data_IF_018822484610
#
_entry.id   IF_018822484610
#
_cell.length_a   1.000
_cell.length_b   1.000
_cell.length_c   1.000
_cell.angle_alpha   90.00
_cell.angle_beta   90.00
_cell.angle_gamma   90.00
#
_symmetry.space_group_name_H-M   'P 1'
#
loop_
_entity.id
_entity.type
_entity.pdbx_description
1 polymer ?
#
# COMPACT_ATOMS: atom_id res chain seq x y z
N UNK A 1 54.24 -12.59 31.59
CA UNK A 1 54.23 -11.94 30.36
C UNK A 1 52.81 -12.80 29.71
N UNK A 2 51.74 -12.99 29.49
CA UNK A 2 50.83 -13.51 29.09
C UNK A 2 49.98 -11.91 28.53
N UNK A 3 50.45 -11.96 27.02
CA UNK A 3 49.57 -11.12 25.95
C UNK A 3 48.16 -11.50 25.74
N UNK A 4 46.83 -10.95 25.97
CA UNK A 4 46.01 -11.31 25.68
C UNK A 4 45.55 -10.91 24.03
N UNK A 5 45.18 -11.45 23.38
CA UNK A 5 45.36 -11.39 22.03
C UNK A 5 43.59 -11.06 21.80
N UNK A 6 42.92 -9.95 21.85
CA UNK A 6 41.79 -9.64 21.20
C UNK A 6 41.45 -9.71 20.16
N UNK A 7 40.54 -11.26 19.97
CA UNK A 7 40.12 -11.51 18.30
C UNK A 7 40.14 -10.46 17.50
N UNK A 8 40.31 -9.99 15.78
CA UNK A 8 40.06 -9.05 15.64
C UNK A 8 38.39 -8.76 14.86
N UNK A 9 37.77 -9.57 15.02
CA UNK A 9 36.30 -9.57 14.60
C UNK A 9 35.65 -9.27 15.68
N UNK A 10 35.88 -9.30 16.66
CA UNK A 10 35.20 -8.48 18.06
C UNK A 10 35.68 -7.10 17.86
N UNK A 11 36.82 -6.59 17.24
CA UNK A 11 37.06 -5.03 17.21
C UNK A 11 36.55 -4.84 16.03
N UNK A 12 36.01 -5.40 15.01
CA UNK A 12 35.54 -4.85 13.64
C UNK A 12 33.84 -4.87 13.83
N UNK A 13 33.38 -5.95 14.69
CA UNK A 13 31.97 -5.88 15.36
C UNK A 13 31.58 -4.82 15.91
N UNK A 14 32.08 -4.58 17.13
CA UNK A 14 32.01 -3.33 17.48
C UNK A 14 32.26 -1.92 16.87
N UNK A 15 33.28 -1.72 16.12
CA UNK A 15 33.65 -0.79 15.13
C UNK A 15 31.76 -0.35 14.19
N UNK A 16 31.42 -1.57 13.55
CA UNK A 16 30.03 -1.67 13.04
C UNK A 16 28.38 -1.42 13.82
N UNK A 17 29.17 -1.90 14.96
CA UNK A 17 27.63 -1.17 15.95
C UNK A 17 28.05 0.07 16.54
N UNK A 18 28.63 0.75 16.64
CA UNK A 18 29.12 2.29 16.85
C UNK A 18 28.66 3.07 15.85
N UNK A 19 28.97 2.46 14.70
CA UNK A 19 28.51 3.28 13.35
C UNK A 19 26.98 3.31 13.67
N UNK A 20 26.33 2.10 13.64
CA UNK A 20 25.32 2.35 13.44
C UNK A 20 24.64 2.46 14.29
N UNK A 21 25.14 2.77 15.34
CA UNK A 21 24.48 3.78 16.24
C UNK A 21 24.21 5.29 16.51
N UNK A 22 25.86 5.83 15.78
CA UNK A 22 25.88 7.36 15.72
C UNK A 22 24.58 7.49 14.36
N UNK A 23 24.94 6.41 13.65
CA UNK A 23 23.61 6.87 12.54
C UNK A 23 21.74 6.86 13.18
N UNK A 24 21.99 6.24 14.00
CA UNK A 24 20.25 6.47 14.49
C UNK A 24 20.45 7.48 15.30
N UNK A 25 21.09 7.75 16.20
CA UNK A 25 21.26 9.43 16.68
C UNK A 25 21.40 10.31 16.25
N UNK A 26 22.32 10.47 15.05
CA UNK A 26 22.18 11.75 14.00
C UNK A 26 20.70 11.88 13.28
N UNK A 27 20.09 10.42 13.38
CA UNK A 27 18.88 10.91 12.54
C UNK A 27 18.32 10.93 13.99
N UNK A 28 18.03 10.80 14.85
CA UNK A 28 17.30 11.23 15.88
C UNK A 28 17.24 12.97 16.51
N UNK A 29 18.87 13.31 16.59
CA UNK A 29 19.19 14.92 16.82
C UNK A 29 18.45 15.48 15.41
N UNK A 30 18.88 15.06 14.07
CA UNK A 30 18.43 15.46 13.29
C UNK A 30 16.86 15.75 12.77
N UNK A 31 16.22 14.86 13.10
CA UNK A 31 14.49 14.81 13.48
C UNK A 31 14.35 15.69 14.36
N UNK A 32 14.88 15.67 15.39
CA UNK A 32 14.42 16.58 16.72
C UNK A 32 14.92 18.44 16.38
N UNK A 33 15.81 18.41 15.15
CA UNK A 33 15.56 19.66 15.00
C UNK A 33 15.10 20.38 13.88
N UNK A 34 14.64 19.93 13.81
CA UNK A 34 12.98 19.77 12.80
C UNK A 34 11.79 19.84 12.99
N UNK A 35 11.45 19.70 14.20
CA UNK A 35 10.27 19.38 14.91
C UNK A 35 9.04 20.36 14.73
N UNK A 36 8.57 20.43 13.15
CA UNK A 36 7.43 21.57 13.10
C UNK A 36 6.07 20.85 14.32
N UNK A 37 6.04 21.80 15.17
CA UNK A 37 4.93 22.38 16.18
C UNK A 37 3.95 22.64 14.96
N UNK A 38 2.78 21.51 14.45
CA UNK A 38 1.37 22.34 14.26
C UNK A 38 0.84 23.14 15.14
N UNK A 39 0.19 24.80 14.90
CA UNK A 39 -0.31 25.30 15.78
C UNK A 39 -1.83 24.63 15.93
N UNK A 40 -2.30 25.22 16.82
CA UNK A 40 -4.16 24.64 17.07
C UNK A 40 -4.84 25.82 16.27
N UNK A 41 -4.26 26.61 15.64
CA UNK A 41 -5.23 27.09 14.46
C UNK A 41 -6.28 26.22 13.37
N UNK A 42 -6.82 26.61 13.48
CA UNK A 42 -8.04 26.24 12.37
C UNK A 42 -7.79 26.68 11.02
N UNK A 43 -7.50 25.40 10.17
CA UNK A 43 -7.21 25.26 8.92
C UNK A 43 -8.04 25.87 7.75
N UNK A 44 -7.31 26.73 6.93
CA UNK A 44 -8.82 27.88 6.28
C UNK A 44 -9.10 26.53 5.46
N UNK A 45 -10.38 26.13 4.97
CA UNK A 45 -10.65 25.57 3.64
C UNK A 45 -11.97 26.16 3.00
N UNK A 46 -11.34 26.22 1.36
CA UNK A 46 -12.20 26.08 0.01
C UNK A 46 -12.52 25.13 -0.32
N UNK A 47 -14.18 24.87 -0.05
CA UNK A 47 -14.84 24.04 -1.02
C UNK A 47 -15.17 24.79 -2.51
N UNK A 48 -14.53 23.40 -3.72
CA UNK A 48 -14.47 24.06 -5.03
C UNK A 48 -16.00 23.31 -5.85
N UNK A 49 -16.88 24.50 -5.47
CA UNK A 49 -18.29 23.72 -6.30
C UNK A 49 -18.04 24.42 -7.64
N UNK A 50 -19.55 24.46 -8.54
CA UNK A 50 -19.41 25.10 -9.88
C UNK A 50 -18.41 25.03 -10.88
N UNK A 51 -18.52 24.01 -11.54
CA UNK A 51 -17.27 23.23 -12.47
C UNK A 51 -17.83 23.42 -13.72
N UNK A 52 -16.78 23.59 -14.82
CA UNK A 52 -17.17 23.91 -15.85
C UNK A 52 -17.15 22.76 -16.06
N UNK A 53 -17.91 22.09 -17.04
CA UNK A 53 -18.22 20.31 -17.16
C UNK A 53 -17.77 20.10 -18.83
N UNK A 54 -17.28 19.19 -19.27
CA UNK A 54 -17.01 18.75 -20.31
C UNK A 54 -17.44 17.11 -20.69
N UNK A 55 -18.37 16.59 -21.49
CA UNK A 55 -18.28 15.37 -21.73
C UNK A 55 -17.86 15.01 -22.99
N UNK A 56 -16.88 14.09 -22.92
CA UNK A 56 -16.10 13.49 -24.05
C UNK A 56 -14.33 13.65 -23.57
N UNK A 57 -13.75 12.49 -24.06
CA UNK A 57 -12.27 12.33 -24.28
C UNK A 57 -11.62 13.63 -24.73
N UNK A 58 -11.49 14.96 -24.08
CA UNK A 58 -10.47 15.41 -24.91
C UNK A 58 -9.24 15.37 -24.05
N UNK A 59 -8.26 15.90 -25.04
CA UNK A 59 -6.69 15.91 -24.41
C UNK A 59 -6.49 16.50 -23.65
N UNK A 60 -5.05 16.84 -22.73
CA UNK A 60 -4.79 17.36 -21.52
C UNK A 60 -4.94 19.04 -22.45
N UNK A 61 -4.22 19.02 -23.55
CA UNK A 61 -4.03 20.38 -24.21
C UNK A 61 -4.96 21.43 -24.32
N UNK A 62 -6.42 20.25 -25.04
CA UNK A 62 -7.52 20.92 -25.39
C UNK A 62 -8.19 21.08 -23.85
N UNK A 63 -8.38 20.88 -22.66
CA UNK A 63 -8.90 21.19 -21.39
C UNK A 63 -8.13 22.40 -20.96
N UNK A 64 -6.80 22.42 -20.70
CA UNK A 64 -6.08 24.09 -21.22
C UNK A 64 -5.60 24.75 -21.97
N UNK A 65 -5.96 24.53 -22.78
CA UNK A 65 -6.10 25.78 -23.81
C UNK A 65 -7.20 27.06 -23.45
N UNK A 66 -6.59 28.43 -23.66
CA UNK A 66 -7.43 29.48 -23.11
C UNK A 66 -8.64 29.82 -24.35
N UNK A 67 -8.16 29.65 -25.27
CA UNK A 67 -8.62 30.02 -26.53
C UNK A 67 -9.50 29.12 -26.92
N UNK A 68 -10.23 27.88 -26.69
CA UNK A 68 -11.00 27.15 -27.18
C UNK A 68 -12.07 27.33 -27.47
N UNK A 69 -12.69 26.46 -28.50
CA UNK A 69 -13.60 26.32 -28.96
C UNK A 69 -14.66 25.07 -29.07
N UNK A 70 -14.25 24.13 -27.37
CA UNK A 70 -14.92 23.50 -26.64
C UNK A 70 -15.86 24.24 -26.08
N UNK A 71 -17.00 23.72 -26.28
CA UNK A 71 -18.07 24.34 -25.38
C UNK A 71 -17.99 23.35 -23.70
N UNK A 72 -18.24 24.32 -22.79
CA UNK A 72 -18.44 24.03 -21.33
C UNK A 72 -19.61 23.86 -20.75
N UNK A 73 -20.10 23.50 -19.97
CA UNK A 73 -21.34 23.91 -19.34
C UNK A 73 -20.95 23.62 -17.65
N UNK A 74 -22.13 24.48 -17.13
CA UNK A 74 -21.44 24.24 -15.68
C UNK A 74 -22.44 23.36 -15.02
N UNK A 75 -21.73 22.71 -14.09
CA UNK A 75 -22.27 22.05 -12.55
C UNK A 75 -21.56 21.57 -11.27
N UNK A 76 -22.97 22.41 -10.85
CA UNK A 76 -22.26 21.13 -9.77
C UNK A 76 -21.88 19.73 -8.79
N UNK A 77 -21.04 20.21 -7.59
CA UNK A 77 -21.01 18.23 -7.60
C UNK A 77 -21.99 18.26 -7.09
N UNK A 78 -21.89 16.51 -7.11
CA UNK A 78 -23.32 15.69 -6.82
C UNK A 78 -24.11 15.13 -7.75
N UNK A 79 -23.59 15.96 -9.17
CA UNK A 79 -24.50 15.34 -10.28
C UNK A 79 -23.59 13.77 -10.40
N UNK A 80 -25.08 12.64 -10.74
CA UNK A 80 -25.09 11.68 -10.86
C UNK A 80 -24.76 11.60 -12.75
N UNK A 81 -24.27 10.71 -13.08
CA UNK A 81 -23.93 10.36 -14.49
C UNK A 81 -23.85 9.11 -15.01
N UNK A 82 -24.78 8.41 -15.59
CA UNK A 82 -25.07 6.79 -15.96
C UNK A 82 -24.08 6.18 -16.93
N UNK A 83 -24.06 6.98 -17.80
CA UNK A 83 -23.36 6.60 -19.39
C UNK A 83 -22.14 5.66 -19.04
N UNK A 84 -22.10 4.34 -19.52
CA UNK A 84 -21.27 3.93 -19.44
C UNK A 84 -20.00 3.85 -20.14
N UNK A 85 -18.73 3.45 -19.70
CA UNK A 85 -17.29 3.96 -20.67
C UNK A 85 -17.43 5.77 -21.43
N UNK A 86 -18.08 6.12 -20.61
CA UNK A 86 -18.07 7.90 -21.18
C UNK A 86 -16.76 8.21 -19.88
N UNK A 87 -16.22 9.24 -20.38
CA UNK A 87 -15.30 10.24 -20.13
C UNK A 87 -16.03 11.63 -19.61
N UNK A 88 -15.57 12.50 -18.06
CA UNK A 88 -16.46 13.43 -18.11
C UNK A 88 -14.60 14.54 -17.66
N UNK A 89 -15.20 15.73 -18.05
CA UNK A 89 -13.92 16.41 -17.64
C UNK A 89 -14.50 17.71 -16.64
N UNK A 90 -13.78 18.12 -15.82
CA UNK A 90 -14.69 19.07 -14.68
C UNK A 90 -13.03 20.05 -14.96
N UNK A 91 -13.09 21.21 -15.05
CA UNK A 91 -12.48 22.58 -15.32
C UNK A 91 -12.56 23.46 -13.96
N UNK A 92 -12.10 24.26 -13.42
CA UNK A 92 -11.83 25.21 -12.40
C UNK A 92 -11.32 26.42 -12.50
N UNK A 93 -11.03 27.50 -12.44
CA UNK A 93 -9.74 28.55 -12.11
C UNK A 93 -10.58 28.82 -10.67
N UNK A 94 -9.02 28.77 -10.22
CA UNK A 94 -8.97 29.68 -8.86
C UNK A 94 -8.09 30.20 -8.38
N UNK A 95 -8.25 31.54 -7.40
CA UNK A 95 -6.81 31.90 -7.15
C UNK A 95 -6.77 31.93 -5.54
N UNK A 96 -5.67 31.66 -5.02
CA UNK A 96 -5.16 31.20 -3.56
C UNK A 96 -5.56 32.72 -2.63
N UNK A 97 -6.63 32.58 -1.81
CA UNK A 97 -6.56 33.83 -0.56
C UNK A 97 -5.68 33.84 0.30
N UNK A 98 -5.33 35.16 0.79
CA UNK A 98 -4.72 35.42 1.78
C UNK A 98 -4.56 34.12 2.86
N UNK A 99 -5.57 33.72 3.45
CA UNK A 99 -5.60 33.02 4.32
C UNK A 99 -4.26 31.44 4.38
N UNK A 100 -4.46 31.11 2.97
CA UNK A 100 -3.42 30.30 2.43
C UNK A 100 -1.85 30.43 2.33
N UNK A 101 -1.94 31.77 2.88
CA UNK A 101 -0.24 32.57 2.44
C UNK A 101 0.88 31.97 3.81
N UNK A 102 1.65 31.17 2.87
CA UNK A 102 3.21 29.80 3.65
C UNK A 102 2.15 28.83 4.31
N UNK A 103 1.27 28.49 3.42
CA UNK A 103 0.92 27.32 4.13
C UNK A 103 1.41 26.06 2.74
N UNK A 104 0.94 24.76 3.08
CA UNK A 104 0.87 23.61 2.20
C UNK A 104 -0.64 23.24 2.12
N UNK A 105 -0.55 23.76 0.67
CA UNK A 105 -1.97 23.42 0.10
C UNK A 105 -2.06 22.11 0.01
N UNK A 106 -3.42 20.93 0.43
CA UNK A 106 -3.68 20.04 -0.23
C UNK A 106 -4.96 20.00 -0.83
N UNK A 107 -5.38 19.66 -1.87
CA UNK A 107 -6.30 19.04 -2.35
C UNK A 107 -7.03 17.86 -2.20
N UNK A 108 -8.55 17.89 -1.78
CA UNK A 108 -8.90 16.52 -1.29
C UNK A 108 -10.36 16.40 -2.48
N UNK A 109 -10.44 15.14 -2.98
CA UNK A 109 -11.18 15.02 -3.64
C UNK A 109 -12.31 13.66 -3.67
N UNK A 110 -13.46 13.92 -3.92
CA UNK A 110 -13.96 12.17 -3.83
C UNK A 110 -14.74 11.94 -4.84
N UNK A 111 -14.60 10.86 -6.02
CA UNK A 111 -15.31 10.53 -7.09
C UNK A 111 -15.68 9.44 -6.89
N UNK A 112 -17.08 9.35 -7.27
CA UNK A 112 -17.35 7.70 -6.93
C UNK A 112 -16.68 6.25 -8.03
N UNK A 113 -16.32 6.94 -8.88
CA UNK A 113 -15.69 5.67 -9.76
C UNK A 113 -13.84 6.19 -10.49
N UNK A 114 -13.66 6.89 -9.24
CA UNK A 114 -11.91 7.60 -10.02
C UNK A 114 -12.11 8.55 -10.51
N UNK A 115 -10.66 8.98 -10.68
CA UNK A 115 -10.24 10.31 -11.23
C UNK A 115 -8.63 10.42 -11.28
N UNK A 116 -8.15 11.43 -12.75
CA UNK A 116 -7.15 12.40 -12.02
C UNK A 116 -7.32 13.37 -12.26
N UNK A 117 -6.23 14.20 -11.92
CA UNK A 117 -6.09 15.77 -11.24
C UNK A 117 -5.17 16.11 -11.99
N UNK A 118 -5.84 17.09 -12.86
CA UNK A 118 -4.52 18.23 -13.25
C UNK A 118 -4.59 19.31 -13.21
N UNK A 119 -2.89 20.16 -12.97
CA UNK A 119 -2.53 21.63 -12.42
C UNK A 119 -2.04 22.27 -13.15
N UNK A 120 -2.65 23.54 -14.02
CA UNK A 120 -2.07 23.86 -15.17
C UNK A 120 -1.39 23.19 -16.29
N UNK A 121 -2.17 22.23 -16.77
CA UNK A 121 -1.66 21.02 -17.57
C UNK A 121 -0.54 19.78 -17.18
N UNK A 122 -0.51 19.59 -15.84
CA UNK A 122 0.32 18.94 -15.05
C UNK A 122 -0.59 17.96 -14.52
N UNK A 123 -0.36 16.49 -14.95
CA UNK A 123 -0.84 16.07 -13.77
C UNK A 123 -0.33 15.67 -12.97
N UNK A 124 -0.82 15.45 -11.63
CA UNK A 124 -0.45 15.99 -10.19
C UNK A 124 -0.84 14.55 -9.30
N UNK A 125 -2.10 13.93 -9.21
CA UNK A 125 -2.44 13.20 -8.31
C UNK A 125 -3.71 12.50 -9.30
N UNK A 126 -3.46 11.22 -9.28
CA UNK A 126 -4.70 10.22 -9.39
C UNK A 126 -5.22 9.20 -7.94
N UNK A 127 -6.87 8.71 -7.97
CA UNK A 127 -7.49 8.07 -7.15
C UNK A 127 -7.94 7.08 -7.85
N UNK A 128 -7.40 6.03 -7.64
CA UNK A 128 -8.20 4.67 -8.52
C UNK A 128 -9.90 4.39 -7.49
N UNK A 129 -10.16 5.02 -6.21
CA UNK A 129 -10.73 4.63 -5.04
C UNK A 129 -12.33 5.75 -5.47
N UNK A 130 -12.95 5.84 -4.48
CA UNK A 130 -13.68 6.98 -4.30
C UNK A 130 -13.07 8.07 -3.56
N UNK A 131 -12.01 8.29 -3.00
CA UNK A 131 -11.60 9.03 -2.28
C UNK A 131 -9.80 9.34 -2.69
N UNK A 132 -9.70 10.70 -2.60
CA UNK A 132 -8.11 11.14 -3.23
C UNK A 132 -7.73 12.52 -2.74
N UNK A 133 -6.52 12.09 -2.53
CA UNK A 133 -5.44 13.87 -1.93
C UNK A 133 -4.46 13.80 -2.92
N UNK A 134 -4.13 15.06 -2.55
CA UNK A 134 -2.87 15.39 -3.13
C UNK A 134 -2.44 16.64 -2.98
N UNK A 135 -0.89 17.52 -2.91
CA UNK A 135 -0.44 18.36 -2.99
C UNK A 135 -0.48 19.41 -3.66
N UNK A 136 -1.14 20.20 -3.76
CA UNK A 136 -1.42 21.15 -4.88
C UNK A 136 -0.14 22.33 -5.30
N UNK A 137 0.40 22.71 -4.05
CA UNK A 137 1.45 23.70 -4.06
C UNK A 137 2.45 23.42 -2.57
N UNK A 138 3.44 23.41 -2.32
CA UNK A 138 4.13 23.90 -1.29
C UNK A 138 3.85 25.40 -0.83
N UNK A 139 4.39 26.00 -0.03
CA UNK A 139 4.55 27.21 0.87
C UNK A 139 3.97 28.19 -0.31
N UNK A 140 2.35 27.80 -0.19
CA UNK A 140 1.64 29.02 -1.21
C UNK A 140 2.02 30.26 -0.80
N UNK A 141 2.25 31.15 -2.07
CA UNK A 141 1.91 32.63 -2.13
C UNK A 141 0.22 32.95 -2.23
N UNK A 142 -0.19 33.95 -2.12
CA UNK A 142 -1.26 34.79 -2.18
C UNK A 142 -1.58 34.99 -3.40
N UNK A 143 -2.76 35.04 -3.91
CA UNK A 143 -2.84 35.91 -5.37
C UNK A 143 -2.55 34.57 -6.17
N UNK A 144 -1.83 33.60 -5.94
CA UNK A 144 -1.33 32.52 -6.88
C UNK A 144 -2.98 32.30 -7.43
N UNK A 145 -2.64 32.27 -9.05
CA UNK A 145 -3.78 31.37 -9.97
C UNK A 145 -3.42 30.09 -10.44
N UNK A 146 -4.45 29.11 -9.84
CA UNK A 146 -4.19 27.56 -10.67
C UNK A 146 -5.63 27.12 -11.48
N UNK A 147 -5.36 26.50 -13.05
CA UNK A 147 -6.33 25.91 -13.21
C UNK A 147 -6.47 24.51 -12.64
N UNK A 148 -7.32 24.19 -12.16
CA UNK A 148 -7.59 22.65 -12.17
C UNK A 148 -8.38 21.74 -12.90
N UNK A 149 -8.32 20.92 -13.39
CA UNK A 149 -8.74 19.82 -14.34
C UNK A 149 -9.05 18.50 -13.50
N UNK A 150 -10.25 18.02 -13.22
CA UNK A 150 -10.49 16.57 -13.31
C UNK A 150 -11.13 15.35 -14.23
N UNK A 151 -9.95 14.92 -14.48
CA UNK A 151 -10.59 13.46 -15.38
C UNK A 151 -11.29 12.59 -14.75
N UNK A 152 -12.22 12.25 -15.30
CA UNK A 152 -13.53 11.27 -15.05
C UNK A 152 -13.71 9.68 -15.88
N UNK A 153 -13.57 8.97 -15.69
CA UNK A 153 -14.02 7.51 -16.23
C UNK A 153 -15.41 6.98 -15.76
N UNK A 154 -16.39 6.55 -16.21
CA UNK A 154 -17.35 5.69 -15.84
C UNK A 154 -17.41 4.13 -15.66
N UNK A 155 -16.85 3.65 -15.14
CA UNK A 155 -16.42 2.40 -15.58
C UNK A 155 -17.79 1.51 -15.50
N UNK A 156 -19.06 1.63 -14.17
CA UNK A 156 -19.50 0.63 -13.50
C UNK A 156 -20.85 0.97 -13.38
N UNK A 157 -21.48 2.34 -14.55
CA UNK A 157 -22.73 2.28 -14.83
C UNK A 157 -23.18 3.86 -14.61
N UNK A 158 -22.33 4.19 -12.89
CA UNK A 158 -22.91 5.52 -12.23
C UNK A 158 -21.79 5.92 -11.73
N UNK A 159 -21.28 7.12 -11.74
CA UNK A 159 -20.31 7.83 -11.24
C UNK A 159 -20.88 9.76 -10.64
N UNK A 160 -20.24 9.56 -9.92
CA UNK A 160 -20.23 11.52 -9.15
C UNK A 160 -19.03 12.23 -8.68
N UNK A 161 -18.83 13.13 -9.22
CA UNK A 161 -18.29 13.95 -8.68
C UNK A 161 -18.43 14.63 -7.26
N UNK A 162 -18.06 14.10 -6.25
CA UNK A 162 -19.15 14.57 -5.38
C UNK A 162 -18.39 15.33 -3.85
N UNK A 163 -17.26 15.84 -3.62
CA UNK A 163 -16.44 16.82 -3.15
C UNK A 163 -14.96 16.95 -3.64
N UNK A 164 -14.49 18.32 -3.64
CA UNK A 164 -13.64 19.14 -4.36
C UNK A 164 -13.01 20.29 -3.02
N UNK A 165 -11.76 19.91 -2.68
CA UNK A 165 -11.32 20.85 -0.95
C UNK A 165 -9.91 21.10 -1.25
N UNK A 166 -9.99 22.81 -0.91
CA UNK A 166 -8.57 23.06 -1.05
C UNK A 166 -8.24 23.43 0.50
N UNK A 167 -7.71 22.62 1.12
CA UNK A 167 -7.26 22.71 2.67
C UNK A 167 -5.60 23.59 3.00
N UNK A 168 -5.47 24.66 3.53
CA UNK A 168 -4.00 24.80 4.02
C UNK A 168 -3.66 24.21 5.37
N UNK A 169 -2.50 23.45 5.03
CA UNK A 169 -1.92 22.91 6.19
C UNK A 169 -0.82 23.73 6.56
N UNK A 170 -0.57 23.40 7.88
CA UNK A 170 0.99 24.40 8.22
C UNK A 170 2.37 24.12 7.18
N UNK A 171 3.36 24.81 6.76
CA UNK A 171 4.48 24.43 6.06
C UNK A 171 5.19 23.35 7.12
N UNK A 172 5.42 22.08 5.84
CA UNK A 172 6.47 20.93 6.11
C UNK A 172 5.33 20.16 6.04
N UNK A 173 3.68 20.87 6.02
CA UNK A 173 2.98 18.96 5.71
C UNK A 173 3.50 18.14 4.64
N UNK A 174 3.56 18.95 3.57
CA UNK A 174 3.85 18.37 2.09
C UNK A 174 4.94 17.12 1.83
N UNK A 175 6.20 17.66 3.50
CA UNK A 175 7.00 16.80 3.17
C UNK A 175 6.70 15.68 4.14
N UNK A 176 5.61 16.02 5.28
CA UNK A 176 5.21 14.93 6.02
C UNK A 176 4.26 14.02 4.60
N UNK A 177 3.10 14.43 4.34
CA UNK A 177 2.57 13.83 3.00
C UNK A 177 3.18 12.78 2.06
N UNK A 178 4.40 13.76 1.41
CA UNK A 178 5.17 12.31 0.53
C UNK A 178 6.06 11.65 1.64
N UNK A 179 6.27 12.14 2.59
CA UNK A 179 7.48 11.39 3.14
C UNK A 179 6.49 9.48 3.87
N UNK A 180 5.01 10.04 4.23
CA UNK A 180 4.30 9.03 4.46
C UNK A 180 3.50 7.81 3.39
N UNK A 181 3.81 8.61 2.11
CA UNK A 181 3.65 7.55 0.73
C UNK A 181 4.28 6.52 0.45
N UNK A 182 5.73 7.31 0.66
CA UNK A 182 7.15 6.31 0.77
C UNK A 182 6.87 5.46 1.86
N UNK A 183 6.20 5.48 2.94
CA UNK A 183 6.24 5.09 4.08
C UNK A 183 5.44 3.38 3.86
N UNK A 184 5.38 2.99 2.50
CA UNK A 184 4.51 1.78 1.96
C UNK A 184 5.51 1.10 1.67
N UNK A 185 5.84 0.11 2.56
CA UNK A 185 6.81 -1.17 2.45
C UNK A 185 5.65 -2.47 1.62
N UNK A 186 6.21 -2.33 0.04
CA UNK A 186 5.40 -2.80 -1.01
C UNK A 186 6.34 -3.71 -1.16
N UNK A 187 7.02 -4.62 -0.40
CA UNK A 187 7.58 -6.35 -1.09
C UNK A 187 6.47 -7.13 -0.96
N UNK A 188 6.85 -7.86 -1.95
CA UNK A 188 6.18 -9.04 -2.63
C UNK A 188 6.57 -10.32 -1.96
N UNK A 189 7.29 -10.29 -1.46
CA UNK A 189 8.21 -11.36 -0.70
C UNK A 189 9.11 -12.27 -2.43
N UNK A 190 9.43 -13.21 -2.61
CA UNK A 190 10.01 -14.05 -3.16
C UNK A 190 8.69 -15.13 -3.96
N UNK A 191 8.34 -15.03 -5.55
CA UNK A 191 7.26 -15.70 -6.03
C UNK A 191 7.61 -16.74 -6.25
N UNK A 192 6.58 -18.28 -5.64
CA UNK A 192 6.80 -19.33 -6.17
C UNK A 192 5.76 -19.53 -7.44
N UNK A 193 6.49 -19.85 -8.24
CA UNK A 193 5.86 -19.59 -9.75
C UNK A 193 5.50 -21.16 -10.25
N UNK A 194 6.51 -21.82 -9.87
CA UNK A 194 6.54 -23.23 -11.03
C UNK A 194 5.69 -24.52 -10.00
N UNK A 195 4.82 -24.56 -10.30
CA UNK A 195 3.73 -25.63 -9.49
C UNK A 195 3.76 -26.76 -11.08
N UNK A 196 3.47 -27.86 -9.83
CA UNK A 196 2.51 -29.45 -10.29
C UNK A 196 0.91 -29.13 -10.28
N UNK A 197 0.31 -29.54 -11.12
CA UNK A 197 -0.83 -29.42 -10.54
C UNK A 197 -1.58 -30.97 -10.92
N UNK A 198 -2.37 -31.53 -10.39
CA UNK A 198 -3.32 -32.48 -10.44
C UNK A 198 -4.77 -32.46 -9.98
N UNK A 199 -5.57 -32.59 -11.06
CA UNK A 199 -7.35 -31.91 -10.94
C UNK A 199 -8.10 -33.09 -10.67
N UNK A 200 -8.78 -32.76 -9.78
CA UNK A 200 -9.94 -33.57 -9.54
C UNK A 200 -9.59 -35.12 -8.41
N UNK A 201 -8.64 -35.15 -7.86
CA UNK A 201 -7.89 -36.66 -7.15
C UNK A 201 -8.37 -36.20 -5.77
N UNK A 202 -9.52 -37.13 -5.79
CA UNK A 202 -9.76 -37.75 -4.21
C UNK A 202 -8.51 -38.86 -3.12
N UNK A 203 -7.37 -38.42 -3.58
CA UNK A 203 -5.97 -38.85 -2.81
C UNK A 203 -5.78 -38.12 -1.64
N UNK A 204 -5.74 -38.99 -0.67
CA UNK A 204 -5.27 -38.30 0.66
C UNK A 204 -3.87 -38.43 1.00
N UNK A 205 -3.02 -39.20 -0.12
CA UNK A 205 -1.89 -39.10 0.39
C UNK A 205 -0.96 -38.47 -0.28
N UNK A 206 -1.78 -37.83 -1.38
CA UNK A 206 -0.86 -36.74 -2.00
C UNK A 206 -0.25 -35.40 -1.20
N UNK A 207 0.28 -35.76 -0.02
CA UNK A 207 1.04 -34.75 0.74
C UNK A 207 2.17 -35.20 1.13
N UNK A 208 2.25 -36.33 1.09
CA UNK A 208 3.56 -37.53 1.20
C UNK A 208 4.66 -37.67 0.62
N UNK A 209 5.77 -37.14 0.95
CA UNK A 209 7.22 -36.27 0.45
C UNK A 209 7.67 -37.52 -0.74
N UNK A 210 7.06 -38.57 -0.62
CA UNK A 210 7.69 -39.78 -1.56
C UNK A 210 6.55 -40.01 -2.55
N UNK A 211 5.54 -39.21 -2.78
CA UNK A 211 4.38 -39.17 -3.33
C UNK A 211 4.89 -38.90 -4.69
N UNK A 212 4.56 -39.76 -5.35
CA UNK A 212 5.46 -39.54 -7.37
C UNK A 212 4.73 -38.86 -7.87
N UNK A 213 4.77 -37.71 -8.26
CA UNK A 213 4.38 -36.23 -8.72
C UNK A 213 4.94 -36.28 -10.24
N UNK A 214 5.76 -37.23 -10.75
CA UNK A 214 6.09 -36.58 -11.98
C UNK A 214 5.72 -36.65 -13.15
N UNK A 215 4.40 -37.36 -13.38
CA UNK A 215 3.17 -36.96 -14.37
C UNK A 215 2.07 -36.31 -14.27
N UNK A 216 2.27 -34.88 -13.13
CA UNK A 216 1.54 -34.26 -13.04
C UNK A 216 1.55 -33.16 -13.94
N UNK A 217 0.83 -32.25 -14.39
CA UNK A 217 0.84 -30.86 -15.54
C UNK A 217 1.67 -29.85 -14.55
N UNK A 218 2.56 -29.55 -15.21
CA UNK A 218 3.36 -27.62 -15.29
C UNK A 218 2.40 -27.04 -15.32
N UNK A 219 2.18 -26.24 -14.46
CA UNK A 219 1.81 -24.74 -14.21
C UNK A 219 2.12 -23.68 -13.65
N UNK A 220 1.85 -22.49 -14.01
CA UNK A 220 2.27 -21.34 -13.44
C UNK A 220 0.98 -20.75 -12.50
N UNK A 221 1.88 -20.15 -11.81
CA UNK A 221 0.13 -19.04 -11.36
C UNK A 221 -0.36 -18.50 -11.63
N UNK A 222 -1.61 -17.90 -11.97
CA UNK A 222 -2.97 -17.72 -12.45
C UNK A 222 -3.47 -18.69 -13.59
N UNK A 223 -2.87 -19.94 -13.38
CA UNK A 223 -3.18 -20.95 -14.05
C UNK A 223 -4.68 -21.43 -13.74
N UNK A 224 -5.77 -21.44 -14.34
CA UNK A 224 -7.36 -21.50 -14.13
C UNK A 224 -7.36 -23.14 -14.34
N UNK A 225 -8.59 -23.68 -13.78
CA UNK A 225 -9.37 -25.03 -14.56
C UNK A 225 -10.76 -24.93 -14.32
N UNK A 226 -11.38 -25.44 -14.94
CA UNK A 226 -13.03 -25.26 -15.14
C UNK A 226 -13.69 -26.67 -14.19
N UNK A 227 -14.71 -26.16 -13.41
CA UNK A 227 -15.16 -27.35 -12.76
C UNK A 227 -15.49 -26.55 -11.57
N UNK A 228 -17.31 -26.66 -11.32
CA UNK A 228 -17.72 -26.10 -9.96
C UNK A 228 -17.80 -27.48 -8.70
N UNK A 229 -17.45 -27.19 -7.56
CA UNK A 229 -17.21 -27.99 -5.84
C UNK A 229 -16.53 -29.31 -6.29
N UNK A 230 -15.38 -28.77 -6.96
CA UNK A 230 -13.66 -29.65 -7.31
C UNK A 230 -13.34 -28.77 -6.31
N UNK A 231 -11.86 -29.68 -6.62
CA UNK A 231 -10.69 -29.19 -6.30
C UNK A 231 -9.15 -29.78 -6.71
N UNK A 232 -8.29 -29.20 -6.79
CA UNK A 232 -6.90 -29.33 -7.90
C UNK A 232 -6.10 -29.55 -6.60
N UNK A 233 -5.04 -30.34 -6.87
CA UNK A 233 -3.54 -30.81 -5.84
C UNK A 233 -3.16 -30.05 -6.73
N UNK A 234 -1.95 -29.12 -5.82
CA UNK A 234 -0.60 -28.23 -6.20
C UNK A 234 0.55 -29.11 -5.56
N UNK A 235 1.36 -29.13 -6.07
CA UNK A 235 2.93 -29.20 -5.62
C UNK A 235 3.91 -28.61 -6.30
N UNK A 236 4.69 -28.48 -5.32
CA UNK A 236 6.11 -27.56 -5.86
C UNK A 236 6.87 -27.79 -4.84
N UNK A 237 8.46 -28.00 -4.63
CA UNK A 237 9.72 -27.31 -4.42
C UNK A 237 10.36 -26.57 -5.00
N UNK A 238 11.63 -25.76 -3.49
CA UNK A 238 12.28 -24.56 -3.88
C UNK A 238 13.61 -24.93 -2.81
N UNK A 239 14.64 -24.40 -3.14
CA UNK A 239 15.17 -24.27 -1.97
C UNK A 239 15.35 -22.74 -1.89
N UNK A 240 15.59 -22.27 -0.11
CA UNK A 240 15.07 -21.45 0.27
C UNK A 240 16.29 -20.60 0.33
N UNK A 241 16.23 -19.32 -0.91
CA UNK A 241 17.51 -18.41 -0.94
C UNK A 241 18.05 -17.93 0.37
N UNK A 242 19.22 -17.68 0.11
CA UNK A 242 19.97 -16.82 1.33
C UNK A 242 19.43 -15.64 2.07
N UNK A 243 18.61 -15.11 1.11
CA UNK A 243 18.27 -13.56 1.31
C UNK A 243 17.17 -13.61 0.79
N UNK A 244 15.89 -12.71 1.62
CA UNK A 244 14.42 -12.77 0.86
C UNK A 244 14.55 -10.94 1.21
N UNK A 245 14.61 -10.03 0.24
CA UNK A 245 14.44 -8.49 0.45
C UNK A 245 15.39 -7.86 1.00
N UNK A 246 16.50 -8.43 1.33
CA UNK A 246 17.72 -7.98 2.20
C UNK A 246 17.69 -8.58 3.46
N UNK A 247 16.41 -9.29 4.27
CA UNK A 247 16.59 -10.12 5.29
C UNK A 247 17.23 -11.71 5.16
N UNK A 248 18.38 -11.85 5.85
CA UNK A 248 18.78 -13.27 5.86
C UNK A 248 17.94 -14.64 6.26
N UNK A 249 17.73 -15.60 5.28
CA UNK A 249 16.94 -16.96 5.63
C UNK A 249 17.09 -17.47 6.79
N UNK A 250 18.71 -18.07 7.13
CA UNK A 250 19.55 -19.11 7.52
C UNK A 250 18.84 -18.94 9.17
N UNK A 251 18.29 -20.09 9.51
CA UNK A 251 17.76 -20.36 11.09
C UNK A 251 16.73 -19.52 11.18
N UNK A 252 16.30 -18.70 10.27
CA UNK A 252 14.55 -17.54 10.40
C UNK A 252 13.56 -18.52 9.91
N UNK A 253 12.61 -17.67 10.96
CA UNK A 253 11.24 -18.26 10.12
C UNK A 253 10.67 -17.89 8.90
N UNK A 254 10.26 -18.83 8.19
CA UNK A 254 9.28 -18.25 6.50
C UNK A 254 8.05 -18.03 6.73
N UNK A 255 7.38 -17.51 6.24
CA UNK A 255 6.08 -17.42 5.80
C UNK A 255 5.68 -17.54 4.36
N UNK A 256 4.37 -18.22 4.02
CA UNK A 256 4.12 -17.93 2.53
C UNK A 256 3.01 -16.96 2.47
N UNK A 257 2.44 -16.44 1.29
CA UNK A 257 1.82 -16.02 1.12
C UNK A 257 0.77 -16.57 -0.10
N UNK A 258 -0.46 -17.67 0.26
CA UNK A 258 -1.34 -17.90 -1.16
C UNK A 258 -2.46 -17.33 -1.42
N UNK A 259 -2.74 -16.72 -2.43
CA UNK A 259 -4.01 -16.70 -3.11
C UNK A 259 -4.74 -17.78 -3.86
N UNK A 260 -5.81 -18.44 -3.16
CA UNK A 260 -6.47 -19.60 -3.93
C UNK A 260 -8.02 -18.41 -4.60
N UNK A 261 -8.96 -19.76 -5.18
CA UNK A 261 -9.88 -19.16 -5.66
C UNK A 261 -11.05 -19.15 -4.27
N UNK A 262 -11.43 -20.19 -3.98
CA UNK A 262 -12.22 -20.28 -2.68
C UNK A 262 -11.92 -20.53 -1.00
N UNK A 263 -10.91 -21.46 -1.44
CA UNK A 263 -10.12 -22.04 -0.10
C UNK A 263 -8.76 -22.58 -0.40
N UNK A 264 -8.18 -23.37 0.37
CA UNK A 264 -7.00 -24.21 -0.02
C UNK A 264 -6.07 -25.25 1.86
N UNK A 265 -5.73 -26.29 1.75
CA UNK A 265 -5.52 -27.04 2.66
C UNK A 265 -3.92 -27.23 1.87
N UNK A 266 -3.01 -26.28 3.04
CA UNK A 266 -1.38 -26.54 2.51
C UNK A 266 -0.74 -27.48 3.79
N UNK A 267 0.05 -28.20 2.94
CA UNK A 267 0.51 -29.15 3.39
C UNK A 267 2.38 -29.03 3.50
N UNK A 268 3.11 -28.54 4.53
CA UNK A 268 4.54 -28.43 4.85
C UNK A 268 5.67 -29.17 5.02
N UNK A 269 6.13 -29.75 3.92
CA UNK A 269 6.89 -31.22 4.89
C UNK A 269 6.16 -32.41 5.57
N UNK A 270 5.20 -32.68 4.72
CA UNK A 270 4.24 -33.99 5.59
C UNK A 270 3.42 -33.95 6.82
N UNK A 271 4.17 -32.78 7.55
CA UNK A 271 4.07 -32.55 8.75
C UNK A 271 3.09 -31.79 9.16
N UNK A 272 3.29 -30.20 8.77
CA UNK A 272 2.26 -29.16 9.27
C UNK A 272 1.21 -29.16 8.17
N UNK A 273 -0.06 -29.07 8.24
CA UNK A 273 -1.97 -29.02 7.67
C UNK A 273 -2.16 -27.90 8.19
N UNK A 274 -2.22 -26.99 7.35
CA UNK A 274 -2.92 -25.16 7.70
C UNK A 274 -3.97 -25.18 6.47
N UNK A 275 -5.14 -25.41 7.23
CA UNK A 275 -6.23 -25.18 6.60
C UNK A 275 -6.94 -23.33 6.07
N UNK A 276 -6.85 -23.09 5.20
CA UNK A 276 -7.04 -21.78 4.91
C UNK A 276 -8.65 -21.67 3.89
N UNK A 277 -9.63 -20.89 5.07
CA UNK A 277 -10.58 -20.78 4.90
C UNK A 277 -10.96 -19.50 4.16
N UNK A 278 -10.30 -18.69 3.70
CA UNK A 278 -10.27 -17.69 2.95
C UNK A 278 -9.46 -17.96 1.87
N UNK A 279 -9.71 -17.20 0.58
CA UNK A 279 -8.92 -17.01 -0.66
C UNK A 279 -7.77 -16.48 -0.55
N UNK A 280 -7.53 -15.87 0.81
CA UNK A 280 -5.78 -15.39 0.75
C UNK A 280 -5.70 -15.29 2.31
N UNK A 281 -4.47 -15.93 2.33
CA UNK A 281 -3.74 -16.46 3.76
C UNK A 281 -2.51 -16.21 3.75
N UNK A 282 -2.17 -16.22 5.19
CA UNK A 282 -0.72 -15.62 5.58
C UNK A 282 -0.07 -16.87 6.24
N UNK A 283 1.26 -17.58 6.75
CA UNK A 283 1.40 -18.55 7.73
C UNK A 283 2.29 -18.69 7.49
N UNK A 284 3.10 -19.34 8.55
CA UNK A 284 4.58 -19.82 8.81
C UNK A 284 4.39 -21.25 8.05
N UNK A 285 5.48 -21.30 7.39
CA UNK A 285 5.86 -22.55 6.89
C UNK A 285 6.60 -23.20 7.50
N UNK A 286 8.04 -22.86 8.12
CA UNK A 286 9.18 -23.15 8.84
C UNK A 286 9.50 -21.96 9.98
N UNK A 287 9.70 -22.72 11.10
CA UNK A 287 10.66 -21.69 12.24
C UNK A 287 11.76 -21.46 12.62
N UNK A 288 12.81 -22.40 11.75
CA UNK A 288 13.90 -22.22 11.17
C UNK A 288 14.47 -22.61 9.88
N UNK A 289 14.65 -21.89 8.52
CA UNK A 289 14.80 -22.36 7.60
C UNK A 289 16.41 -22.90 7.63
N UNK A 290 16.66 -23.88 6.55
CA UNK A 290 17.75 -24.75 6.43
C UNK A 290 18.02 -24.40 4.84
N UNK A 291 18.54 -23.15 4.57
CA UNK A 291 19.60 -23.21 2.85
C UNK A 291 19.42 -24.25 2.09
N UNK A 292 19.98 -25.05 2.66
CA UNK A 292 20.91 -26.39 1.80
C UNK A 292 19.49 -27.40 1.73
N UNK A 293 18.53 -27.49 2.36
CA UNK A 293 17.04 -28.14 2.25
C UNK A 293 15.91 -27.69 2.09
N UNK A 294 15.53 -28.25 0.83
CA UNK A 294 14.33 -27.79 -0.07
C UNK A 294 13.16 -27.98 0.90
N UNK A 295 12.31 -27.01 0.30
CA UNK A 295 10.89 -27.46 1.56
C UNK A 295 10.09 -27.62 0.34
N UNK A 296 9.47 -28.80 0.75
CA UNK A 296 7.91 -29.50 -0.09
C UNK A 296 7.07 -28.88 0.50
N UNK A 297 5.72 -28.49 -0.52
CA UNK A 297 4.57 -27.64 -0.31
C UNK A 297 3.50 -28.96 -1.28
N UNK A 298 2.74 -29.09 -0.43
CA UNK A 298 1.61 -29.38 -1.40
C UNK A 298 0.00 -28.84 -1.22
N UNK A 299 -0.68 -28.38 -1.72
CA UNK A 299 -2.00 -27.54 -1.59
C UNK A 299 -3.02 -27.77 -2.46
N UNK A 300 -4.06 -28.47 -1.71
CA UNK A 300 -5.18 -28.68 -1.99
C UNK A 300 -5.99 -27.31 -2.13
N UNK A 301 -6.51 -27.03 -3.72
CA UNK A 301 -7.09 -25.87 -4.00
C UNK A 301 -8.47 -26.30 -4.29
N UNK A 302 -9.71 -25.59 -3.41
CA UNK A 302 -11.18 -25.71 -3.75
C UNK A 302 -11.71 -24.71 -4.18
N UNK A 303 -12.89 -25.19 -5.02
CA UNK A 303 -13.30 -24.08 -6.28
C UNK A 303 -15.19 -24.74 -6.26
N UNK A 304 -15.67 -23.39 -5.11
CA UNK A 304 -17.14 -23.70 -5.35
C UNK A 304 -18.27 -23.30 -6.09
N UNK A 305 -17.44 -22.48 -7.60
CA UNK A 305 -18.31 -22.09 -8.70
C UNK A 305 -17.35 -21.43 -9.40
N UNK A 306 -17.59 -21.35 -10.99
CA UNK A 306 -16.92 -21.14 -12.05
C UNK A 306 -15.65 -21.76 -12.17
N UNK A 307 -14.84 -21.06 -12.50
CA UNK A 307 -13.42 -21.58 -12.58
C UNK A 307 -12.27 -21.48 -11.22
N UNK A 308 -11.14 -22.74 -10.56
CA UNK A 308 -10.59 -23.01 -9.61
C UNK A 308 -9.26 -22.51 -10.10
N UNK A 309 -8.26 -21.95 -9.11
CA UNK A 309 -6.88 -21.85 -9.52
C UNK A 309 -6.17 -21.10 -8.64
N UNK A 310 -5.11 -21.11 -8.77
CA UNK A 310 -3.72 -20.32 -7.72
C UNK A 310 -3.00 -19.18 -8.56
N UNK A 311 -3.92 -18.43 -7.80
CA UNK A 311 -3.91 -16.50 -8.48
C UNK A 311 -2.62 -16.18 -7.75
N UNK A 312 -1.42 -16.67 -6.16
CA UNK A 312 -0.63 -16.45 -6.50
C UNK A 312 -0.22 -16.61 -4.93
N UNK A 313 1.61 -17.21 -5.07
CA UNK A 313 2.06 -17.57 -4.19
C UNK A 313 3.53 -17.02 -3.22
N UNK A 314 3.91 -16.67 -3.13
CA UNK A 314 5.21 -16.55 -2.40
C UNK A 314 5.62 -16.17 -0.76
N UNK A 315 6.73 -16.05 -0.70
CA UNK A 315 7.61 -15.97 0.84
C UNK A 315 8.25 -15.31 0.84
N UNK A 316 8.16 -14.84 2.70
CA UNK A 316 8.60 -13.47 2.86
C UNK A 316 9.05 -13.74 4.21
N UNK A 317 10.30 -13.31 5.12
CA UNK A 317 10.90 -13.56 6.35
C UNK A 317 9.75 -13.06 7.51
N UNK A 318 10.06 -14.07 8.46
CA UNK A 318 8.82 -13.39 9.81
C UNK A 318 9.10 -11.99 9.86
N UNK A 319 10.63 -11.55 9.96
CA UNK A 319 10.62 -10.17 10.28
C UNK A 319 10.56 -9.09 9.55
N UNK A 320 10.46 -9.35 7.94
CA UNK A 320 9.75 -8.53 7.04
C UNK A 320 8.24 -8.70 6.96
N UNK A 321 7.87 -9.80 7.72
CA UNK A 321 6.12 -9.62 7.89
C UNK A 321 5.91 -8.93 8.98
N UNK A 322 6.60 -8.66 9.88
CA UNK A 322 6.41 -8.04 11.26
C UNK A 322 6.94 -6.46 11.35
N UNK A 323 7.76 -5.97 10.30
CA UNK A 323 7.95 -4.82 10.03
C UNK A 323 6.97 -4.15 8.80
N UNK A 324 6.28 -5.02 7.89
CA UNK A 324 5.43 -4.89 7.40
C UNK A 324 3.58 -4.23 8.23
N UNK A 325 4.05 -5.51 8.77
CA UNK A 325 2.73 -5.24 10.14
C UNK A 325 2.65 -4.04 11.53
N UNK A 326 3.93 -3.66 11.34
CA UNK A 326 4.60 -2.68 12.27
C UNK A 326 4.02 -1.10 11.75
N UNK A 327 4.43 -1.01 10.23
CA UNK A 327 4.50 0.12 9.68
C UNK A 327 3.36 0.51 9.00
N UNK A 328 2.11 -0.54 8.30
CA UNK A 328 1.09 -0.82 8.44
C UNK A 328 0.24 -0.01 9.99
N UNK A 329 0.15 -0.63 10.91
CA UNK A 329 0.10 0.04 12.01
C UNK A 329 0.05 1.08 12.35
N UNK A 330 1.48 1.77 12.51
CA UNK A 330 1.76 2.97 12.56
C UNK A 330 1.34 3.71 11.50
N UNK A 331 1.22 3.58 10.23
CA UNK A 331 0.60 4.71 9.11
C UNK A 331 -0.85 4.61 9.69
N UNK A 332 -1.87 3.70 9.91
CA UNK A 332 -3.30 3.72 10.11
C UNK A 332 -3.06 4.36 11.55
N UNK A 333 -2.40 4.32 12.24
CA UNK A 333 -2.57 5.25 13.43
C UNK A 333 -2.23 6.74 12.97
N UNK A 334 -1.27 7.18 12.27
CA UNK A 334 -1.24 8.67 11.40
C UNK A 334 -2.41 9.10 10.87
N UNK A 335 -3.07 8.05 9.91
CA UNK A 335 -4.12 8.02 9.46
C UNK A 335 -5.69 8.74 9.95
N UNK A 336 -5.59 7.71 11.48
CA UNK A 336 -6.41 8.11 12.29
C UNK A 336 -6.34 9.43 12.74
N UNK A 337 -5.03 9.84 13.23
CA UNK A 337 -5.04 11.46 13.58
C UNK A 337 -5.27 12.42 12.45
N UNK A 338 -4.51 12.53 11.59
CA UNK A 338 -5.03 12.86 10.76
C UNK A 338 -6.46 13.52 10.42
N UNK A 339 -6.97 12.04 10.01
CA UNK A 339 -8.77 12.40 9.68
C UNK A 339 -9.19 12.98 11.10
N UNK A 340 -9.06 12.92 12.73
CA UNK A 340 -9.87 13.57 13.71
C UNK A 340 -9.18 14.88 13.66
N UNK A 341 -7.88 15.67 13.36
CA UNK A 341 -8.10 17.13 12.86
C UNK A 341 -8.51 17.38 11.87
N UNK A 342 -8.69 16.72 10.74
CA UNK A 342 -9.93 17.36 9.54
C UNK A 342 -10.87 17.52 9.87
N UNK A 343 -11.79 16.49 10.32
CA UNK A 343 -13.03 16.35 11.10
C UNK A 343 -13.27 17.58 12.55
N UNK A 344 -12.44 18.02 13.22
CA UNK A 344 -12.38 19.02 14.38
C UNK A 344 -11.47 20.01 13.93
N UNK A 345 -11.84 21.40 13.51
CA UNK A 345 -11.23 22.47 13.43
C UNK A 345 -10.84 23.22 15.24
N UNK A 346 -11.38 23.15 15.70
CA UNK A 346 -10.63 23.23 16.85
C UNK A 346 -10.50 21.93 17.92
N UNK A 347 -9.52 21.00 17.77
CA UNK A 347 -9.02 19.79 18.33
C UNK A 347 -8.83 19.53 20.05
N UNK A 348 -9.63 19.27 20.69
CA UNK A 348 -9.10 19.02 22.36
C UNK A 348 -7.91 18.59 22.39
N UNK A 349 -6.96 19.26 23.19
CA UNK A 349 -5.66 18.78 23.21
C UNK A 349 -5.40 17.75 24.09
N UNK A 350 -6.51 17.03 25.12
CA UNK A 350 -6.16 16.27 25.42
C UNK A 350 -6.30 15.08 24.68
N UNK A 351 -7.21 14.88 23.43
CA UNK A 351 -7.43 14.42 22.39
C UNK A 351 -6.15 14.07 22.02
N UNK A 352 -5.78 15.32 21.40
CA UNK A 352 -4.06 15.34 20.78
C UNK A 352 -3.00 14.65 21.35
N UNK A 353 -2.82 14.77 22.77
CA UNK A 353 -2.16 14.25 23.59
C UNK A 353 -2.06 12.70 23.33
N UNK A 354 -3.68 12.42 23.98
CA UNK A 354 -3.44 10.43 23.42
C UNK A 354 -3.08 9.84 22.55
N UNK A 355 -3.61 10.76 20.97
CA UNK A 355 -3.33 10.22 20.18
C UNK A 355 -1.69 10.27 19.40
N UNK A 356 -1.04 11.19 19.93
CA UNK A 356 0.14 11.24 19.63
C UNK A 356 1.26 10.28 20.34
N UNK A 357 0.47 9.84 21.69
CA UNK A 357 1.22 9.07 23.05
C UNK A 357 1.02 7.60 22.04
N UNK A 358 -0.47 7.25 21.55
CA UNK A 358 -0.60 6.12 20.91
C UNK A 358 0.37 5.88 19.18
N UNK A 359 0.88 6.95 18.98
CA UNK A 359 2.00 6.90 17.84
C UNK A 359 3.27 6.42 18.30
N UNK A 360 3.55 6.98 19.66
CA UNK A 360 5.06 6.93 20.37
C UNK A 360 5.34 5.14 21.28
N UNK A 361 3.99 4.79 21.81
CA UNK A 361 4.28 4.08 22.64
C UNK A 361 4.22 2.44 22.57
N UNK A 362 4.68 2.31 21.35
CA UNK A 362 5.22 0.73 20.69
C UNK A 362 6.42 0.31 19.98
N UNK A 363 7.33 1.79 20.46
CA UNK A 363 8.57 2.14 19.98
C UNK A 363 9.76 1.77 20.99
N UNK A 364 9.23 1.73 21.61
CA UNK A 364 9.81 1.48 23.24
C UNK A 364 9.89 -0.01 23.95
N UNK A 365 8.56 -0.47 23.50
CA UNK A 365 8.51 -2.28 23.84
C UNK A 365 8.99 -2.96 23.29
N UNK A 366 9.52 -2.97 22.21
CA UNK A 366 10.57 -4.53 21.48
C UNK A 366 11.86 -4.16 21.39
N UNK A 367 12.76 -4.73 22.09
CA UNK A 367 13.87 -4.36 21.81
C UNK A 367 14.30 -5.91 20.37
N UNK A 368 14.82 -4.89 19.51
CA UNK A 368 15.17 -5.15 18.26
C UNK A 368 16.32 -6.28 18.82
N UNK A 369 15.68 -7.66 19.34
CA UNK A 369 16.82 -9.12 19.48
C UNK A 369 17.61 -9.37 18.34
#
# INVERSE_FOLDING_TARGET
>A
MKRQFVNSETKRRIKSITLVFLFFISNQIVAQKDLIIQPTESHPIIELDQWKVHMGDLTVDQVFETNSKTKWERESIGHIWREKNQIKWYKKEITLPDSFKRRDIVMEFRVTCGGSIFVDGKKMFKSNTSNGSGILVNNAKAGTKFTIAVKVKNHSGSCSFIQADLIALPHGYAQFFSSKEKLVFNSKGISIDHWKRKLFDSNEDIPDLSYDDSNWENVSINDSWEGENKHAWYRTSFKVPKEINGFNTQGRALRISLRTDDHGDLFVNEVIKISAHEKRFETIITTSADIEKPILLALKVYNNSGSGGLAGASIITEEEYQLKSDLRDVVSRVDRVERYFKSNPKPKVKIVTYLSNLICFKLDEKPLS
#
